data_IF_633219580770
#
_entry.id   IF_633219580770
#
_cell.length_a   1.000
_cell.length_b   1.000
_cell.length_c   1.000
_cell.angle_alpha   90.00
_cell.angle_beta   90.00
_cell.angle_gamma   90.00
#
_symmetry.space_group_name_H-M   'P 1'
#
loop_
_entity.id
_entity.type
_entity.pdbx_description
1 polymer ?
#
# COMPACT_ATOMS: atom_id res chain seq x y z
N UNK A 1 -50.35 32.26 31.31
CA UNK A 1 -48.69 31.83 31.14
C UNK A 1 -49.17 30.50 30.03
N UNK A 2 -48.56 30.15 28.99
CA UNK A 2 -48.75 29.38 28.43
C UNK A 2 -47.12 28.55 28.38
N UNK A 3 -47.32 27.75 28.80
CA UNK A 3 -45.92 27.02 28.38
C UNK A 3 -45.78 26.37 27.23
N UNK A 4 -44.63 26.66 26.22
CA UNK A 4 -44.33 26.00 25.13
C UNK A 4 -43.12 24.70 25.31
N UNK A 5 -43.78 23.76 25.21
CA UNK A 5 -42.57 22.60 25.61
C UNK A 5 -41.56 22.51 23.99
N UNK A 6 -40.59 22.52 23.94
CA UNK A 6 -39.80 22.08 22.43
C UNK A 6 -39.48 20.92 23.00
N UNK A 7 -39.75 19.91 22.03
CA UNK A 7 -39.30 19.03 21.51
C UNK A 7 -37.86 19.04 21.03
N UNK A 8 -37.11 18.50 21.06
CA UNK A 8 -35.96 18.32 20.28
C UNK A 8 -35.40 17.12 19.64
N UNK A 9 -35.94 17.01 18.55
CA UNK A 9 -35.89 15.85 17.33
C UNK A 9 -34.19 15.90 17.86
N UNK A 10 -34.07 14.74 18.12
CA UNK A 10 -32.62 14.11 18.52
C UNK A 10 -32.42 13.42 16.77
N UNK A 11 -31.99 13.26 15.87
CA UNK A 11 -31.75 12.89 14.81
C UNK A 11 -30.44 11.47 15.02
N UNK A 12 -30.64 10.51 15.02
CA UNK A 12 -29.90 9.31 15.35
C UNK A 12 -29.67 8.66 14.07
N UNK A 13 -28.56 9.66 13.10
CA UNK A 13 -27.71 8.83 12.06
C UNK A 13 -27.29 7.73 12.28
N UNK A 14 -27.85 6.15 11.74
CA UNK A 14 -27.35 5.12 12.09
C UNK A 14 -26.27 4.75 11.06
N UNK A 15 -25.05 4.75 11.31
CA UNK A 15 -23.62 4.51 10.35
C UNK A 15 -24.23 3.15 9.89
N UNK A 16 -24.38 1.86 9.09
CA UNK A 16 -24.86 1.28 8.73
C UNK A 16 -23.53 0.37 8.97
N UNK A 17 -23.65 -0.98 9.81
CA UNK A 17 -22.40 -1.59 10.50
C UNK A 17 -22.38 -2.94 8.75
N UNK A 18 -20.91 -2.30 8.62
CA UNK A 18 -20.57 -3.31 7.56
C UNK A 18 -21.17 -4.70 7.84
N UNK A 19 -22.04 -5.66 7.99
CA UNK A 19 -22.15 -7.11 8.55
C UNK A 19 -21.02 -7.72 7.28
N UNK A 20 -20.22 -8.55 7.92
CA UNK A 20 -18.94 -9.58 7.11
C UNK A 20 -19.48 -10.40 6.39
N UNK A 21 -20.22 -9.95 5.44
CA UNK A 21 -20.17 -10.35 3.99
C UNK A 21 -19.45 -10.39 2.79
N UNK A 22 -17.81 -10.83 2.98
CA UNK A 22 -17.03 -10.14 2.06
C UNK A 22 -16.30 -11.76 1.80
N UNK A 23 -16.90 -12.61 1.45
CA UNK A 23 -16.40 -13.98 1.50
C UNK A 23 -16.37 -14.04 -0.27
N UNK A 24 -17.42 -14.02 -0.47
CA UNK A 24 -17.73 -14.09 -2.31
C UNK A 24 -17.99 -12.94 -3.18
N UNK A 25 -17.09 -11.91 -3.04
CA UNK A 25 -16.38 -11.36 -4.06
C UNK A 25 -15.97 -11.93 -4.97
N UNK A 26 -15.70 -11.95 -6.49
CA UNK A 26 -15.31 -12.87 -7.19
C UNK A 26 -13.39 -11.64 -7.29
N UNK A 27 -12.46 -12.28 -6.79
CA UNK A 27 -11.38 -12.13 -6.76
C UNK A 27 -10.68 -11.23 -7.72
N UNK A 28 -9.96 -10.27 -8.01
CA UNK A 28 -10.00 -9.49 -9.25
C UNK A 28 -10.90 -9.07 -10.00
N UNK A 29 -11.98 -8.22 -9.50
CA UNK A 29 -12.95 -8.09 -10.18
C UNK A 29 -13.65 -6.55 -9.16
N UNK A 30 -14.11 -5.57 -10.11
CA UNK A 30 -14.99 -4.26 -9.70
C UNK A 30 -16.18 -4.54 -9.22
N UNK A 31 -16.72 -3.65 -8.47
CA UNK A 31 -18.25 -4.19 -8.41
C UNK A 31 -18.55 -2.76 -9.49
N UNK A 32 -19.69 -2.38 -9.61
CA UNK A 32 -20.40 -1.42 -10.27
C UNK A 32 -20.34 0.00 -9.67
N UNK A 33 -20.20 0.14 -8.27
CA UNK A 33 -19.77 0.96 -7.46
C UNK A 33 -18.31 2.12 -7.49
N UNK A 34 -17.53 0.71 -7.66
CA UNK A 34 -16.23 1.23 -7.20
C UNK A 34 -15.57 1.73 -8.86
N UNK A 35 -16.22 1.15 -10.20
CA UNK A 35 -16.32 1.46 -11.22
C UNK A 35 -16.19 2.81 -11.34
N UNK A 36 -17.86 3.50 -11.05
CA UNK A 36 -18.57 4.60 -10.90
C UNK A 36 -17.23 5.47 -10.11
N UNK A 37 -16.90 4.99 -8.93
CA UNK A 37 -15.84 5.73 -8.46
C UNK A 37 -14.91 6.09 -8.83
N UNK A 38 -14.24 5.38 -10.10
CA UNK A 38 -12.85 6.05 -11.06
C UNK A 38 -12.00 4.77 -11.04
N UNK A 39 -12.00 3.40 -10.12
CA UNK A 39 -11.09 2.37 -9.51
C UNK A 39 -11.21 1.63 -11.08
N UNK A 40 -10.02 1.22 -11.31
CA UNK A 40 -9.12 0.43 -12.51
C UNK A 40 -8.58 -0.18 -11.58
N UNK A 41 -8.45 -1.87 -11.69
CA UNK A 41 -8.09 -3.11 -11.90
C UNK A 41 -6.23 -2.65 -12.72
N UNK A 42 -5.37 -2.69 -12.16
CA UNK A 42 -4.25 -2.71 -12.34
C UNK A 42 -3.13 -4.37 -12.83
N UNK A 43 -4.19 -5.54 -12.03
CA UNK A 43 -3.72 -6.60 -12.33
C UNK A 43 -5.29 -7.65 -12.55
N UNK A 44 -5.04 -8.39 -13.75
CA UNK A 44 -6.39 -9.03 -14.21
C UNK A 44 -6.72 -10.31 -13.77
N UNK A 45 -5.58 -10.91 -12.93
CA UNK A 45 -5.55 -11.98 -12.41
C UNK A 45 -5.47 -13.16 -13.08
N UNK A 46 -4.93 -13.04 -14.30
CA UNK A 46 -4.33 -14.17 -14.89
C UNK A 46 -2.79 -14.51 -15.76
N UNK A 47 -2.50 -13.06 -15.94
CA UNK A 47 -1.43 -12.85 -16.60
C UNK A 47 -0.92 -11.49 -16.37
N UNK A 48 0.82 -11.02 -16.62
CA UNK A 48 1.62 -10.02 -16.49
C UNK A 48 1.17 -8.93 -17.07
N UNK A 49 0.50 -9.47 -18.04
CA UNK A 49 -0.12 -7.93 -18.67
C UNK A 49 -0.30 -6.42 -17.66
N UNK A 50 0.31 -5.71 -18.49
CA UNK A 50 0.53 -4.34 -17.73
C UNK A 50 1.95 -4.00 -16.31
N UNK A 51 2.66 -5.22 -16.37
CA UNK A 51 3.99 -5.87 -15.07
C UNK A 51 4.72 -5.86 -15.72
N UNK A 52 6.09 -5.83 -15.49
CA UNK A 52 7.50 -6.59 -16.04
C UNK A 52 8.24 -5.95 -14.64
N UNK A 53 9.09 -7.01 -14.60
CA UNK A 53 10.45 -6.34 -13.81
C UNK A 53 11.11 -5.10 -13.84
N UNK A 54 11.84 -4.03 -12.87
CA UNK A 54 12.44 -2.91 -12.95
C UNK A 54 13.32 -3.13 -13.84
N UNK A 55 13.47 -2.02 -14.96
CA UNK A 55 14.50 -1.81 -16.47
C UNK A 55 14.98 -3.34 -16.94
N UNK A 56 13.56 -4.15 -17.14
CA UNK A 56 13.40 -5.09 -17.69
C UNK A 56 12.25 -5.15 -18.59
N UNK A 57 12.70 -5.85 -19.77
CA UNK A 57 10.86 -6.16 -20.61
C UNK A 57 10.15 -7.11 -20.16
N UNK A 58 10.44 -7.93 -19.52
CA UNK A 58 9.83 -9.36 -18.97
C UNK A 58 9.80 -9.38 -17.55
N UNK A 59 9.16 -10.32 -17.30
CA UNK A 59 8.90 -10.76 -15.88
C UNK A 59 9.73 -11.77 -15.75
N UNK A 60 10.77 -11.90 -14.27
CA UNK A 60 11.76 -13.11 -14.14
C UNK A 60 10.82 -13.78 -13.76
N UNK A 61 11.56 -15.00 -13.57
CA UNK A 61 10.43 -16.68 -13.46
C UNK A 61 9.96 -16.77 -11.94
N UNK A 62 10.89 -16.35 -10.86
CA UNK A 62 10.52 -15.82 -9.38
C UNK A 62 9.33 -15.07 -9.51
N UNK A 63 8.89 -14.91 -9.85
CA UNK A 63 7.20 -14.44 -10.06
C UNK A 63 6.31 -15.21 -11.20
N UNK A 64 5.16 -16.14 -10.43
CA UNK A 64 4.55 -16.32 -11.57
C UNK A 64 3.01 -16.05 -11.11
N UNK A 65 1.74 -16.30 -11.57
CA UNK A 65 0.32 -15.89 -11.75
C UNK A 65 -0.06 -17.14 -11.61
N UNK A 66 -0.46 -17.14 -10.19
CA UNK A 66 -1.24 -18.72 -9.47
C UNK A 66 -2.43 -18.54 -8.74
N UNK A 67 -3.38 -19.14 -9.14
CA UNK A 67 -4.83 -18.73 -8.28
C UNK A 67 -5.32 -17.55 -8.09
N UNK A 68 -4.81 -17.09 -8.89
CA UNK A 68 -5.63 -15.14 -9.17
C UNK A 68 -4.71 -14.25 -8.75
N UNK A 69 -3.54 -14.81 -8.44
CA UNK A 69 -2.59 -13.93 -7.69
C UNK A 69 -1.13 -13.80 -8.21
N UNK A 70 -0.66 -12.66 -8.08
CA UNK A 70 1.09 -11.98 -8.29
C UNK A 70 1.52 -12.66 -7.48
N UNK A 71 2.34 -14.02 -7.43
CA UNK A 71 2.87 -14.77 -6.16
C UNK A 71 4.54 -14.74 -6.40
N UNK A 72 5.52 -14.07 -5.57
CA UNK A 72 6.42 -13.94 -5.93
C UNK A 72 7.04 -15.76 -4.81
N UNK A 73 7.50 -16.63 -5.46
CA UNK A 73 7.41 -18.10 -5.15
C UNK A 73 8.63 -18.40 -5.21
N UNK A 74 9.52 -17.92 -6.08
CA UNK A 74 11.39 -17.67 -5.51
C UNK A 74 11.98 -16.51 -5.49
N UNK A 75 11.84 -15.53 -4.20
CA UNK A 75 12.97 -14.72 -3.96
C UNK A 75 13.58 -14.20 -4.67
N UNK A 76 14.96 -15.29 -4.59
CA UNK A 76 16.33 -15.44 -5.33
C UNK A 76 15.69 -15.12 -6.84
N UNK A 77 14.80 -15.06 -7.54
CA UNK A 77 14.96 -15.09 -8.98
C UNK A 77 13.46 -14.72 -9.14
N UNK A 78 13.19 -13.90 -8.28
CA UNK A 78 12.22 -12.40 -8.57
C UNK A 78 12.09 -11.43 -8.95
N UNK A 79 13.22 -10.31 -8.13
CA UNK A 79 13.28 -9.08 -7.86
C UNK A 79 11.80 -8.28 -8.54
N UNK A 80 12.19 -7.12 -8.60
CA UNK A 80 11.20 -5.80 -8.32
C UNK A 80 10.20 -5.94 -9.50
N UNK A 81 8.75 -6.63 -9.24
CA UNK A 81 7.95 -6.10 -10.42
C UNK A 81 7.21 -4.47 -10.21
N UNK A 82 7.40 -3.88 -11.58
CA UNK A 82 6.44 -2.76 -11.79
C UNK A 82 5.82 -2.81 -12.66
N UNK A 83 4.89 -1.87 -12.30
CA UNK A 83 3.60 -1.44 -13.26
C UNK A 83 4.14 -1.00 -14.87
N UNK A 84 3.88 -1.31 -15.90
CA UNK A 84 4.12 -0.14 -17.14
C UNK A 84 3.56 0.97 -17.24
N UNK A 85 2.28 1.25 -16.26
CA UNK A 85 1.96 2.40 -16.41
C UNK A 85 2.18 3.43 -15.46
N UNK A 86 2.73 4.95 -14.97
CA UNK A 86 3.40 5.77 -14.50
C UNK A 86 2.11 6.66 -13.82
N UNK A 87 1.54 6.49 -12.60
CA UNK A 87 0.87 7.33 -11.61
C UNK A 87 1.16 8.20 -11.06
N UNK A 88 0.56 9.29 -10.71
CA UNK A 88 1.08 10.55 -9.88
C UNK A 88 0.58 10.39 -8.79
N UNK A 89 -1.12 10.80 -8.65
CA UNK A 89 -1.74 10.44 -7.23
C UNK A 89 -2.74 9.96 -7.42
N UNK A 90 -2.60 9.07 -6.53
CA UNK A 90 -3.98 8.19 -6.62
C UNK A 90 -3.74 7.66 -5.17
N UNK A 91 -5.36 6.68 -4.76
CA UNK A 91 -5.70 5.83 -4.10
C UNK A 91 -5.50 4.27 -4.60
N UNK A 92 -4.43 3.61 -3.98
CA UNK A 92 -3.97 1.97 -4.12
C UNK A 92 -4.99 1.30 -3.14
N UNK A 93 -5.61 0.08 -3.62
CA UNK A 93 -6.11 -0.92 -2.48
C UNK A 93 -5.13 -2.51 -3.15
N UNK A 94 -4.70 -2.99 -2.35
CA UNK A 94 -4.32 -4.31 -2.47
C UNK A 94 -4.80 -5.58 -1.62
N UNK A 95 -4.85 -6.68 -1.46
CA UNK A 95 -4.30 -7.69 -0.20
C UNK A 95 -3.31 -8.29 -0.39
N UNK A 96 -2.59 -8.58 0.37
CA UNK A 96 -1.25 -9.11 0.29
C UNK A 96 -1.63 -10.20 1.21
N UNK A 97 -0.67 -12.04 1.03
CA UNK A 97 -0.36 -12.75 1.83
C UNK A 97 1.44 -12.61 2.02
N UNK A 98 1.93 -12.63 3.04
CA UNK A 98 3.35 -13.26 3.52
C UNK A 98 3.71 -14.69 4.19
N UNK A 99 4.51 -15.08 3.32
CA UNK A 99 5.24 -16.32 4.43
C UNK A 99 5.40 -15.91 5.17
N UNK A 100 5.87 -16.96 6.31
CA UNK A 100 7.00 -16.62 7.57
C UNK A 100 8.18 -16.21 7.40
N UNK A 101 8.73 -14.80 8.52
CA UNK A 101 9.66 -14.68 8.25
C UNK A 101 9.86 -13.44 6.93
N UNK A 102 8.49 -13.95 5.83
CA UNK A 102 9.19 -12.77 4.65
C UNK A 102 8.96 -11.74 4.88
N UNK A 103 9.64 -10.71 3.79
CA UNK A 103 9.75 -9.40 4.03
C UNK A 103 9.82 -9.30 2.16
N UNK A 104 8.63 -7.99 2.21
CA UNK A 104 8.22 -7.33 1.01
C UNK A 104 7.97 -5.79 1.33
N UNK A 105 7.61 -5.35 -0.34
CA UNK A 105 7.56 -3.53 -0.30
C UNK A 105 6.44 -3.30 -1.25
N UNK A 106 5.56 -2.34 -1.05
CA UNK A 106 4.74 -1.65 -2.33
C UNK A 106 5.66 -0.03 -2.10
N UNK A 107 6.52 0.05 -3.35
CA UNK A 107 7.05 1.57 -3.67
C UNK A 107 6.08 2.04 -4.70
N UNK A 108 6.12 3.51 -4.50
CA UNK A 108 5.49 4.22 -5.36
C UNK A 108 6.42 5.15 -5.76
N UNK A 109 6.38 6.23 -6.80
CA UNK A 109 6.79 7.41 -7.89
C UNK A 109 8.18 6.87 -8.15
N UNK A 110 8.15 5.20 -8.34
CA UNK A 110 9.89 4.85 -8.58
C UNK A 110 9.55 5.69 -9.99
N UNK A 111 11.06 5.84 -10.47
CA UNK A 111 11.77 6.22 -11.59
C UNK A 111 12.57 5.38 -12.39
N UNK A 112 12.99 5.36 -13.33
CA UNK A 112 14.23 4.77 -14.01
C UNK A 112 15.61 5.67 -13.82
N UNK A 113 15.47 6.80 -13.60
CA UNK A 113 16.86 7.05 -13.27
C UNK A 113 17.43 6.55 -12.22
N UNK A 114 16.76 5.62 -11.26
CA UNK A 114 17.79 5.05 -9.98
C UNK A 114 17.68 3.67 -10.59
N UNK A 115 19.01 3.46 -9.64
CA UNK A 115 19.39 1.88 -10.15
C UNK A 115 18.93 0.92 -9.33
N UNK A 116 17.83 0.87 -8.60
CA UNK A 116 17.14 0.47 -7.89
C UNK A 116 15.39 0.92 -7.63
N UNK A 117 14.68 0.30 -7.43
CA UNK A 117 13.08 0.80 -7.18
C UNK A 117 12.87 1.81 -5.77
N UNK A 118 13.89 0.74 -4.77
CA UNK A 118 14.18 2.15 -3.26
C UNK A 118 14.76 2.90 -3.62
N UNK A 119 15.82 3.19 -4.72
CA UNK A 119 16.64 4.23 -4.86
C UNK A 119 15.97 5.69 -5.25
N UNK A 120 14.32 5.86 -5.71
CA UNK A 120 13.87 6.64 -6.07
C UNK A 120 12.31 6.79 -5.25
N UNK A 121 11.69 5.61 -5.11
CA UNK A 121 10.70 5.65 -4.77
C UNK A 121 10.55 5.08 -2.79
N UNK A 122 9.52 6.24 -2.20
CA UNK A 122 9.32 5.72 -0.82
C UNK A 122 8.68 4.33 -1.12
N UNK A 123 8.73 3.99 0.19
CA UNK A 123 8.27 2.22 0.60
C UNK A 123 7.58 1.78 1.49
N UNK A 124 6.29 1.56 0.93
CA UNK A 124 5.06 1.06 2.08
C UNK A 124 5.92 -0.13 2.48
N UNK A 125 6.50 -0.89 3.94
CA UNK A 125 7.09 -1.93 4.78
C UNK A 125 5.92 -2.99 4.20
N UNK A 126 6.06 -4.42 3.95
CA UNK A 126 4.98 -5.75 4.01
C UNK A 126 6.51 -6.45 4.70
N UNK A 127 5.69 -7.28 5.94
CA UNK A 127 6.45 -7.86 6.40
C UNK A 127 5.59 -9.15 7.67
N UNK A 128 6.19 -10.07 8.03
CA UNK A 128 5.91 -10.70 9.06
C UNK A 128 6.39 -10.12 10.42
N UNK A 129 5.58 -9.14 10.91
CA UNK A 129 6.20 -8.29 12.63
C UNK A 129 6.56 -9.15 13.20
N UNK A 130 6.24 -10.70 13.20
CA UNK A 130 6.68 -11.52 13.86
C UNK A 130 8.33 -12.19 14.13
N UNK A 131 8.41 -12.55 12.61
CA UNK A 131 9.56 -13.25 12.40
C UNK A 131 10.59 -12.83 11.44
N UNK A 132 10.24 -11.75 10.84
CA UNK A 132 11.32 -11.13 9.72
C UNK A 132 12.04 -10.32 10.95
N UNK A 133 13.24 -10.04 9.55
CA UNK A 133 14.38 -9.65 10.53
C UNK A 133 14.74 -7.86 10.37
N UNK A 134 14.19 -7.12 9.77
CA UNK A 134 13.53 -6.13 9.71
C UNK A 134 13.26 -5.14 11.31
N UNK A 135 13.64 -4.02 11.59
CA UNK A 135 13.47 -3.69 12.23
C UNK A 135 11.83 -2.50 11.90
N UNK A 136 11.92 -2.26 10.60
CA UNK A 136 10.73 -1.87 10.08
C UNK A 136 9.52 -2.69 10.20
N UNK A 137 8.52 -2.18 10.52
CA UNK A 137 7.16 -3.12 10.97
C UNK A 137 6.71 -3.19 9.42
N UNK A 138 6.05 -4.39 8.94
CA UNK A 138 4.49 -4.06 8.37
C UNK A 138 3.93 -2.32 8.46
N UNK A 139 3.57 -1.46 7.41
CA UNK A 139 3.17 -0.41 7.19
C UNK A 139 3.51 0.73 7.39
N UNK A 140 5.24 0.40 7.67
CA UNK A 140 5.54 1.88 8.06
C UNK A 140 5.87 2.49 6.75
N UNK A 141 5.89 3.50 6.62
CA UNK A 141 7.14 4.36 5.76
C UNK A 141 8.53 4.23 6.11
N UNK A 142 9.27 3.13 4.95
CA UNK A 142 10.27 2.49 5.73
C UNK A 142 11.64 3.60 5.57
N UNK A 143 12.14 3.20 6.99
CA UNK A 143 12.89 4.42 7.91
C UNK A 143 12.55 6.26 7.90
N UNK A 144 11.18 6.37 7.79
CA UNK A 144 10.74 7.30 7.75
C UNK A 144 9.42 7.48 8.80
N UNK A 145 8.62 6.97 8.81
CA UNK A 145 7.21 6.78 9.42
C UNK A 145 6.90 5.96 10.07
N UNK A 146 6.47 5.91 11.54
CA UNK A 146 5.73 4.51 12.16
C UNK A 146 4.30 4.91 12.61
N UNK A 147 4.04 4.06 12.46
CA UNK A 147 2.50 4.30 13.24
C UNK A 147 2.98 4.70 14.91
N UNK A 148 1.14 5.41 15.60
CA UNK A 148 1.75 5.84 16.79
C UNK A 148 1.61 4.62 17.79
N UNK A 149 2.05 4.86 18.81
CA UNK A 149 1.90 3.87 20.23
C UNK A 149 0.86 3.76 20.18
N UNK A 150 0.78 2.79 20.68
CA UNK A 150 -1.22 2.16 21.58
C UNK A 150 -0.67 2.42 22.65
N UNK A 151 -1.46 3.15 23.51
CA UNK A 151 -1.04 3.68 25.18
C UNK A 151 -1.66 2.42 25.54
N UNK A 152 -2.20 1.74 25.37
CA UNK A 152 -2.36 0.01 25.81
C UNK A 152 -1.50 -0.50 25.97
N UNK A 153 -0.25 -0.83 25.20
CA UNK A 153 0.43 -2.24 24.78
C UNK A 153 1.77 -1.15 25.10
N UNK A 154 2.03 -0.20 24.87
CA UNK A 154 3.20 0.24 24.71
C UNK A 154 4.25 0.50 23.89
N UNK A 155 3.72 -0.03 22.48
CA UNK A 155 4.24 -0.67 21.25
C UNK A 155 3.65 0.08 20.08
N UNK A 156 4.28 -0.06 18.83
CA UNK A 156 3.47 0.64 17.61
C UNK A 156 2.48 -0.41 17.18
N UNK A 157 1.26 0.58 16.92
CA UNK A 157 0.09 0.06 16.64
C UNK A 157 0.64 -1.27 15.14
N UNK A 158 -0.28 -1.98 15.62
CA UNK A 158 -0.08 -3.49 14.47
C UNK A 158 -1.60 -3.81 14.35
N UNK A 159 -1.71 -3.75 13.09
CA UNK A 159 -3.33 -4.47 12.69
C UNK A 159 -2.93 -5.41 11.63
N UNK A 160 -2.07 -5.80 11.75
CA UNK A 160 -1.32 -7.25 10.69
C UNK A 160 -1.91 -8.57 11.22
N UNK A 161 -2.68 -9.12 10.14
CA UNK A 161 -2.58 -10.60 10.83
C UNK A 161 -1.82 -11.15 10.54
N UNK A 162 -1.78 -12.73 10.66
CA UNK A 162 -0.44 -13.75 10.78
C UNK A 162 -0.36 -14.02 9.42
N UNK A 163 1.00 -14.53 8.87
CA UNK A 163 1.67 -15.13 7.91
C UNK A 163 0.71 -16.04 7.45
N UNK A 164 0.36 -16.31 6.28
CA UNK A 164 -0.97 -17.18 5.56
C UNK A 164 -1.57 -16.58 5.43
N UNK A 165 -2.33 -15.46 6.24
CA UNK A 165 -3.57 -14.89 5.97
C UNK A 165 -3.43 -13.63 5.17
N UNK A 166 -4.94 -13.00 4.38
CA UNK A 166 -4.60 -12.10 3.75
C UNK A 166 -5.41 -11.13 4.70
N UNK A 167 -4.09 -10.53 4.48
CA UNK A 167 -4.04 -8.66 4.37
C UNK A 167 -4.27 -7.61 3.59
N UNK A 168 -5.35 -6.42 4.00
CA UNK A 168 -5.64 -5.58 3.00
C UNK A 168 -4.62 -4.78 3.22
N UNK A 169 -4.50 -3.38 2.32
CA UNK A 169 -3.60 -2.44 2.28
C UNK A 169 -4.17 -1.45 1.35
N UNK A 170 -4.45 0.03 2.09
CA UNK A 170 -4.99 1.25 1.51
C UNK A 170 -4.06 2.05 1.59
N UNK A 171 -3.38 2.51 0.10
CA UNK A 171 -2.78 3.91 -0.08
C UNK A 171 -3.16 4.80 -0.64
N UNK A 172 -3.43 6.08 0.23
CA UNK A 172 -3.90 7.31 -0.26
C UNK A 172 -2.40 8.19 -0.75
N UNK A 173 -2.24 8.44 -1.85
CA UNK A 173 -0.90 8.96 -2.16
C UNK A 173 -1.29 10.40 -2.90
N UNK A 174 -1.60 11.57 -2.23
CA UNK A 174 -1.80 12.99 -2.62
C UNK A 174 -1.02 13.86 -2.69
N UNK A 175 -0.87 15.10 -2.95
CA UNK A 175 -0.53 16.37 -2.92
C UNK A 175 -0.32 16.92 -1.28
N UNK A 176 -1.73 16.94 -1.33
CA UNK A 176 -2.24 17.56 0.31
C UNK A 176 -1.78 16.54 1.23
N UNK A 177 -2.21 15.52 1.32
CA UNK A 177 -1.70 14.60 2.22
C UNK A 177 -1.35 12.52 1.97
N UNK A 178 -0.49 12.06 2.36
CA UNK A 178 -0.47 10.67 1.90
C UNK A 178 -0.90 10.24 3.17
N UNK A 179 -1.41 8.81 3.28
CA UNK A 179 -1.88 7.82 4.47
C UNK A 179 -1.96 6.48 4.19
N UNK A 180 -1.43 5.86 5.23
CA UNK A 180 -1.17 4.41 5.11
C UNK A 180 -2.19 3.41 6.00
N UNK A 181 -2.49 2.38 5.76
CA UNK A 181 -3.44 1.89 6.50
C UNK A 181 -3.20 0.35 5.94
N UNK A 182 -3.72 -0.40 7.08
CA UNK A 182 -3.93 -2.19 6.95
C UNK A 182 -5.18 -2.54 7.81
N UNK A 183 -5.87 -3.35 7.36
CA UNK A 183 -6.90 -3.76 7.49
C UNK A 183 -7.76 -2.85 8.23
N UNK A 184 -7.74 -1.76 7.50
CA UNK A 184 -9.14 -0.36 7.36
C UNK A 184 -8.28 0.27 8.73
N UNK A 185 -7.41 0.63 9.25
CA UNK A 185 -6.62 0.86 10.47
C UNK A 185 -5.79 1.95 10.27
N UNK A 186 -5.64 2.84 10.24
CA UNK A 186 -4.66 4.48 9.88
C UNK A 186 -3.71 4.03 10.75
N UNK A 187 -2.40 3.57 9.92
CA UNK A 187 -1.38 4.15 10.88
C UNK A 187 -0.55 5.49 10.93
N UNK A 188 -0.81 6.03 9.98
CA UNK A 188 -0.43 7.28 9.95
C UNK A 188 -0.74 8.02 8.79
N UNK A 189 -0.49 9.44 8.86
CA UNK A 189 0.04 10.75 7.77
C UNK A 189 1.05 11.33 7.73
N UNK A 190 1.43 11.88 6.35
CA UNK A 190 2.68 12.72 6.44
C UNK A 190 2.27 13.52 4.94
N UNK A 191 3.02 14.23 4.79
CA UNK A 191 2.99 15.42 3.90
C UNK A 191 4.23 15.00 2.70
N UNK A 192 4.64 14.27 1.47
CA UNK A 192 5.33 13.82 0.59
C UNK A 192 5.98 15.68 0.26
N UNK A 193 7.34 15.76 0.78
CA UNK A 193 8.40 16.98 0.14
C UNK A 193 8.31 18.46 1.31
N UNK A 194 7.21 17.83 2.63
CA UNK A 194 7.38 18.75 3.41
C UNK A 194 8.40 18.93 4.25
N UNK A 195 9.05 19.99 5.02
CA UNK A 195 10.12 20.11 5.50
C UNK A 195 9.99 19.12 7.02
N UNK A 196 8.94 18.58 7.33
CA UNK A 196 9.25 17.23 8.22
C UNK A 196 9.86 16.37 7.58
N UNK A 197 9.25 15.68 6.77
CA UNK A 197 9.51 14.65 5.49
C UNK A 197 11.02 14.74 5.23
N UNK A 198 11.62 16.53 4.45
CA UNK A 198 12.83 16.59 4.21
C UNK A 198 13.81 15.76 5.60
N UNK A 199 13.55 16.30 6.75
CA UNK A 199 14.13 16.32 7.73
C UNK A 199 14.68 14.99 8.50
N UNK A 200 13.19 13.76 8.08
CA UNK A 200 13.51 12.47 8.39
C UNK A 200 14.48 11.85 6.86
N UNK A 201 14.21 12.63 5.88
CA UNK A 201 15.13 11.57 4.52
C UNK A 201 16.49 12.29 5.01
N UNK A 202 16.80 13.32 5.33
CA UNK A 202 17.80 13.98 6.13
C UNK A 202 18.74 12.96 6.94
N UNK A 203 17.97 12.17 7.98
CA UNK A 203 18.16 11.87 8.89
C UNK A 203 18.36 10.09 8.77
N UNK A 204 18.13 9.98 7.39
CA UNK A 204 17.96 8.35 7.29
C UNK A 204 18.71 7.92 6.34
N UNK A 205 19.10 6.59 5.85
CA UNK A 205 19.59 5.90 4.82
C UNK A 205 19.67 6.54 3.62
N UNK A 206 18.54 7.49 3.20
CA UNK A 206 18.31 7.44 1.82
C UNK A 206 18.85 8.90 1.77
N UNK A 207 19.51 9.72 3.10
CA UNK A 207 20.31 11.06 2.88
C UNK A 207 21.29 11.43 1.82
N UNK A 208 22.19 9.94 1.32
CA UNK A 208 23.14 9.89 0.11
C UNK A 208 22.22 9.54 -1.29
N UNK A 209 21.21 9.23 -1.16
CA UNK A 209 20.39 9.43 -2.32
C UNK A 209 19.43 10.23 -3.24
N UNK A 210 20.31 11.23 -4.18
CA UNK A 210 19.86 12.51 -4.63
C UNK A 210 18.14 12.87 -5.32
N UNK A 211 18.03 11.19 -5.70
CA UNK A 211 16.54 10.78 -6.56
C UNK A 211 15.09 10.13 -5.37
N UNK A 212 15.88 10.15 -4.44
CA UNK A 212 14.88 9.69 -3.59
C UNK A 212 13.63 10.88 -3.27
N UNK A 213 12.70 10.30 -3.51
CA UNK A 213 11.13 10.68 -3.65
C UNK A 213 10.97 12.26 -4.39
N UNK A 214 12.11 12.43 -5.56
CA UNK A 214 11.77 13.63 -6.11
C UNK A 214 10.73 13.67 -6.76
N UNK A 215 10.62 12.68 -7.53
CA UNK A 215 9.43 12.22 -8.28
C UNK A 215 8.29 12.44 -7.69
N UNK A 216 6.73 13.22 -8.30
CA UNK A 216 5.20 12.90 -8.11
C UNK A 216 4.78 12.03 -9.16
N UNK A 217 5.80 11.60 -9.92
CA UNK A 217 5.14 10.47 -10.96
C UNK A 217 5.86 9.48 -10.98
N UNK A 218 5.53 8.40 -11.03
CA UNK A 218 6.26 7.19 -11.34
C UNK A 218 5.69 5.98 -11.51
N UNK A 219 6.13 4.96 -11.33
CA UNK A 219 5.84 3.30 -11.24
C UNK A 219 5.18 3.36 -9.92
N UNK A 220 4.25 1.82 -9.70
CA UNK A 220 4.21 1.15 -8.44
C UNK A 220 4.98 0.21 -8.95
N UNK A 221 6.13 -0.68 -7.58
CA UNK A 221 6.38 -1.68 -7.68
C UNK A 221 5.98 -2.30 -6.26
N UNK A 222 6.11 -3.87 -6.63
CA UNK A 222 6.12 -4.68 -5.79
C UNK A 222 7.55 -5.44 -5.30
N UNK A 223 8.39 -5.82 -4.34
CA UNK A 223 9.44 -6.38 -3.75
C UNK A 223 9.18 -7.36 -3.66
N UNK A 224 10.22 -8.66 -4.62
CA UNK A 224 10.01 -9.54 -4.48
C UNK A 224 11.86 -10.61 -4.68
N UNK A 225 12.40 -9.94 -3.88
CA UNK A 225 14.04 -10.38 -3.51
C UNK A 225 13.68 -10.73 -2.24
N UNK A 226 12.82 -10.67 -0.79
CA UNK A 226 12.76 -10.84 0.14
C UNK A 226 12.47 -11.93 1.15
N UNK A 227 11.04 -12.40 0.39
CA UNK A 227 10.53 -13.10 0.84
C UNK A 227 9.35 -13.47 0.01
N UNK A 228 9.06 -14.83 0.57
CA UNK A 228 7.46 -15.34 -0.45
C UNK A 228 6.35 -14.77 -0.18
N UNK A 229 5.37 -14.25 -0.79
CA UNK A 229 4.31 -12.83 -1.20
C UNK A 229 3.56 -13.39 -2.27
N UNK A 230 2.31 -13.09 -1.86
CA UNK A 230 1.20 -13.01 -3.27
C UNK A 230 0.32 -11.75 -2.75
N UNK A 231 0.05 -11.19 -4.33
CA UNK A 231 -0.81 -10.16 -4.23
C UNK A 231 -2.23 -10.40 -5.21
N UNK A 232 -3.10 -9.79 -4.75
CA UNK A 232 -4.23 -9.67 -5.41
C UNK A 232 -4.95 -8.55 -5.50
N UNK A 233 -6.23 -8.58 -6.05
CA UNK A 233 -7.28 -7.26 -5.96
C UNK A 233 -6.58 -5.87 -5.81
N UNK A 234 -5.64 -6.05 -7.00
CA UNK A 234 -5.11 -4.58 -6.95
C UNK A 234 -5.39 -3.28 -7.77
N UNK A 235 -6.57 -2.67 -7.43
CA UNK A 235 -6.85 -1.37 -8.12
C UNK A 235 -6.26 -0.06 -7.61
N UNK A 236 -6.66 0.77 -8.52
CA UNK A 236 -6.03 1.98 -7.85
C UNK A 236 -7.17 2.83 -8.83
N UNK A 237 -7.28 4.29 -8.37
CA UNK A 237 -7.96 5.51 -9.01
C UNK A 237 -7.04 6.61 -8.80
N UNK A 238 -6.88 7.56 -9.53
CA UNK A 238 -6.19 8.70 -9.54
C UNK A 238 -7.32 9.63 -8.63
N UNK A 239 -6.11 10.34 -8.25
CA UNK A 239 -6.40 11.38 -7.01
C UNK A 239 -6.53 12.86 -8.06
N UNK A 240 -7.56 13.66 -8.21
CA UNK A 240 -6.77 14.92 -8.82
C UNK A 240 -6.80 16.22 -7.76
N UNK A 241 -5.96 16.75 -8.24
CA UNK A 241 -5.21 17.94 -6.97
C UNK A 241 -6.06 18.93 -6.84
N UNK A 242 -6.63 19.26 -5.22
CA UNK A 242 -7.08 20.08 -5.06
C UNK A 242 -7.37 21.30 -6.13
N UNK A 243 -8.04 22.16 -5.78
CA UNK A 243 -7.70 23.42 -7.10
C UNK A 243 -7.57 24.29 -6.30
#
# INVERSE_FOLDING_TARGET
MKCILLIALVLVTTVPLRTAAADDAKVNTLSDAEKAAGWKLIFNGKDFTGWHNFKKESVRPGWQVKDGTLACVDPHNAGDLVTSEKFDWFELELDYNISEGGNSGIMFHVTDEGNAVWATGPEFQLEDNAKAGDPQRCGWLYALYQPPTDPKTGKPIDATKPPGEWNHVRLVISPEKCEHYINDVKYFDYVLGSDDFKERVAKSKFSTMPLFAKSNRGYLSLQGDHGQVSFRNIKIRPIAPQK
#
